data_IF_780765503983
#
_entry.id   IF_780765503983
#
_cell.length_a   1.000
_cell.length_b   1.000
_cell.length_c   1.000
_cell.angle_alpha   90.00
_cell.angle_beta   90.00
_cell.angle_gamma   90.00
#
_symmetry.space_group_name_H-M   'P 1'
#
loop_
_entity.id
_entity.type
_entity.pdbx_description
1 polymer ?
#
# COMPACT_ATOMS: atom_id res chain seq x y z
N UNK A 1 32.14 -30.16 -26.26
CA UNK A 1 32.32 -29.36 -25.07
C UNK A 1 31.86 -27.81 -25.44
N UNK A 2 30.29 -27.61 -25.84
CA UNK A 2 29.74 -26.44 -25.97
C UNK A 2 28.45 -25.87 -24.82
N UNK A 3 28.28 -27.00 -24.21
CA UNK A 3 27.00 -26.51 -23.19
C UNK A 3 27.43 -25.74 -22.02
N UNK A 4 28.55 -25.28 -21.94
CA UNK A 4 28.68 -24.86 -20.52
C UNK A 4 29.01 -23.24 -20.50
N UNK A 5 27.97 -22.99 -21.45
CA UNK A 5 28.33 -21.16 -21.54
C UNK A 5 26.53 -20.71 -21.36
N UNK A 6 25.52 -21.84 -21.51
CA UNK A 6 24.33 -21.43 -21.12
C UNK A 6 23.66 -21.60 -19.69
N UNK A 7 24.33 -22.47 -18.83
CA UNK A 7 24.17 -22.46 -17.34
C UNK A 7 24.42 -21.49 -16.50
N UNK A 8 25.06 -20.58 -16.89
CA UNK A 8 25.66 -19.28 -16.05
C UNK A 8 24.43 -18.15 -16.35
N UNK A 9 23.37 -18.16 -16.87
CA UNK A 9 22.46 -17.35 -17.10
C UNK A 9 21.03 -17.21 -16.12
N UNK A 10 20.72 -17.81 -15.69
CA UNK A 10 19.65 -18.28 -14.75
C UNK A 10 19.75 -17.92 -13.21
N UNK A 11 21.04 -17.64 -12.82
CA UNK A 11 21.06 -16.80 -10.91
C UNK A 11 20.03 -15.60 -10.65
N UNK A 12 19.26 -14.83 -11.78
CA UNK A 12 18.87 -13.84 -11.64
C UNK A 12 17.00 -14.23 -11.87
N UNK A 13 17.01 -15.16 -10.37
CA UNK A 13 15.10 -15.01 -10.02
C UNK A 13 15.24 -13.92 -8.92
N UNK A 14 14.74 -12.67 -9.84
CA UNK A 14 14.85 -11.96 -8.70
C UNK A 14 14.28 -11.86 -6.85
N UNK A 15 15.35 -10.93 -6.19
CA UNK A 15 14.63 -10.91 -4.91
C UNK A 15 13.66 -9.95 -5.08
N UNK A 16 12.58 -10.21 -5.34
CA UNK A 16 11.18 -9.15 -4.85
C UNK A 16 11.20 -8.99 -3.36
N UNK A 17 11.56 -7.61 -2.72
CA UNK A 17 11.61 -7.36 -1.36
C UNK A 17 9.90 -7.38 -1.24
N UNK A 18 9.88 -8.98 -0.72
CA UNK A 18 8.57 -8.99 0.12
C UNK A 18 8.87 -7.82 1.37
N UNK A 19 7.57 -6.86 0.92
CA UNK A 19 7.42 -5.82 1.80
C UNK A 19 6.37 -6.15 3.16
N UNK A 20 7.37 -7.16 3.63
CA UNK A 20 6.48 -7.50 5.18
C UNK A 20 6.74 -5.75 6.02
N UNK A 21 5.36 -5.21 5.70
CA UNK A 21 5.37 -4.17 6.99
C UNK A 21 6.06 -4.93 8.42
N UNK A 22 6.98 -4.30 9.45
CA UNK A 22 6.79 -5.03 10.78
C UNK A 22 5.25 -5.00 11.51
N UNK A 23 5.67 -6.57 12.33
CA UNK A 23 4.33 -6.76 12.93
C UNK A 23 3.47 -5.42 13.98
N UNK A 24 4.17 -5.10 14.35
CA UNK A 24 3.93 -3.81 15.27
C UNK A 24 3.03 -2.79 14.18
N UNK A 25 3.36 -2.44 13.35
CA UNK A 25 2.12 -1.70 11.72
C UNK A 25 1.07 -2.81 11.73
N UNK A 26 1.30 -3.82 11.44
CA UNK A 26 -0.22 -4.98 11.31
C UNK A 26 -0.92 -4.60 12.60
N UNK A 27 -0.53 -4.92 13.71
CA UNK A 27 -1.02 -4.59 15.15
C UNK A 27 -2.12 -2.93 14.72
N UNK A 28 -1.20 -2.37 14.75
CA UNK A 28 -1.73 -0.48 15.04
C UNK A 28 -2.38 -0.91 13.76
N UNK A 29 -2.68 -1.39 12.38
CA UNK A 29 -3.62 -1.08 11.36
C UNK A 29 -4.94 -1.61 11.79
N UNK A 30 -4.88 -3.25 12.38
CA UNK A 30 -6.19 -3.81 13.09
C UNK A 30 -6.55 -2.30 13.61
N UNK A 31 -6.46 -2.30 15.33
CA UNK A 31 -6.57 -1.43 16.22
C UNK A 31 -7.24 -0.40 15.38
N UNK A 32 -6.53 0.36 14.22
CA UNK A 32 -7.48 1.59 13.64
C UNK A 32 -8.39 0.71 12.89
N UNK A 33 -8.53 -0.20 12.34
CA UNK A 33 -9.71 -0.89 11.46
C UNK A 33 -10.99 -0.80 12.41
N UNK A 34 -10.61 -1.81 13.47
CA UNK A 34 -12.15 -2.09 14.50
C UNK A 34 -12.44 -0.78 14.98
N UNK A 35 -11.79 0.58 15.25
CA UNK A 35 -11.51 2.04 15.85
C UNK A 35 -12.88 2.48 14.32
N UNK A 36 -12.43 2.26 13.27
CA UNK A 36 -13.50 2.88 11.94
C UNK A 36 -14.58 1.97 12.10
N UNK A 37 -14.47 0.41 12.60
CA UNK A 37 -15.69 -0.29 12.31
C UNK A 37 -16.63 -0.05 13.31
N UNK A 38 -15.90 0.62 14.81
CA UNK A 38 -17.04 0.84 15.91
C UNK A 38 -17.39 2.26 15.57
N UNK A 39 -16.72 3.01 14.58
CA UNK A 39 -17.70 4.54 14.18
C UNK A 39 -18.50 4.03 13.37
N UNK A 40 -18.86 2.88 12.51
CA UNK A 40 -20.31 2.62 11.88
C UNK A 40 -19.71 2.89 10.50
N UNK A 41 -18.79 2.61 9.99
CA UNK A 41 -17.89 2.57 8.81
C UNK A 41 -17.72 0.90 8.34
N UNK A 42 -18.57 0.19 7.45
CA UNK A 42 -18.88 -1.43 7.09
C UNK A 42 -17.05 -1.54 6.74
N UNK A 43 -16.70 -2.61 6.89
CA UNK A 43 -15.25 -3.19 6.49
C UNK A 43 -14.73 -3.45 5.49
N UNK A 44 -15.95 -3.70 4.17
CA UNK A 44 -16.12 -3.44 2.88
C UNK A 44 -16.28 -2.12 2.34
N UNK A 45 -16.40 -1.15 2.96
CA UNK A 45 -16.73 0.30 2.76
C UNK A 45 -15.34 1.35 2.60
N UNK A 46 -14.13 0.32 3.22
CA UNK A 46 -12.84 1.41 3.26
C UNK A 46 -11.37 0.05 2.89
N UNK A 47 -10.70 0.94 2.87
CA UNK A 47 -9.11 -0.08 3.23
C UNK A 47 -8.38 0.79 3.60
N UNK A 48 -7.01 -0.22 4.17
CA UNK A 48 -6.46 0.64 4.79
C UNK A 48 -4.70 -0.12 4.44
N UNK A 49 -3.77 0.62 4.16
CA UNK A 49 -3.04 0.43 3.42
C UNK A 49 -1.72 1.20 4.13
N UNK A 50 -0.77 -0.21 4.48
CA UNK A 50 0.38 1.12 5.15
C UNK A 50 1.45 0.82 3.67
N UNK A 51 2.12 2.16 3.92
CA UNK A 51 3.39 3.09 2.91
C UNK A 51 4.40 3.24 3.94
N UNK A 52 5.10 3.55 3.10
CA UNK A 52 6.69 4.47 3.89
C UNK A 52 5.78 5.97 4.04
N UNK A 53 6.43 6.53 5.20
CA UNK A 53 6.80 7.78 5.49
C UNK A 53 6.81 8.75 3.85
N UNK A 54 7.62 8.26 3.21
CA UNK A 54 7.71 9.12 2.33
C UNK A 54 6.99 9.06 0.80
N UNK A 55 6.12 7.35 0.97
CA UNK A 55 4.83 7.53 -0.26
C UNK A 55 3.51 7.64 0.50
N UNK A 56 3.17 8.48 1.85
CA UNK A 56 2.44 8.50 2.09
C UNK A 56 1.39 9.36 1.74
N UNK A 57 1.60 10.67 1.17
CA UNK A 57 0.96 11.30 0.02
C UNK A 57 0.28 10.90 -0.71
N UNK A 58 -0.66 9.83 -0.91
CA UNK A 58 -1.32 9.44 -2.09
C UNK A 58 -2.26 9.90 -2.70
N UNK A 59 -2.90 10.64 -3.80
CA UNK A 59 -3.86 11.33 -4.09
C UNK A 59 -5.36 10.11 -3.87
N UNK A 60 -6.11 10.88 -3.32
CA UNK A 60 -7.28 10.28 -2.70
C UNK A 60 -7.17 9.34 -1.38
N UNK A 61 -6.38 9.47 -0.91
CA UNK A 61 -5.98 8.62 0.57
C UNK A 61 -5.65 9.66 1.58
N UNK A 62 -6.24 9.26 2.75
CA UNK A 62 -6.11 10.13 3.84
C UNK A 62 -4.88 9.33 4.90
N UNK A 63 -4.30 10.10 5.42
CA UNK A 63 -3.20 9.42 6.63
C UNK A 63 -4.60 9.26 7.93
N UNK A 64 -4.66 8.05 8.45
CA UNK A 64 -5.52 7.87 10.01
C UNK A 64 -4.25 7.33 11.08
N UNK A 65 -2.78 6.91 10.40
CA UNK A 65 -2.10 6.59 11.57
C UNK A 65 -0.83 6.42 11.16
N UNK A 66 0.39 6.60 12.09
CA UNK A 66 1.79 5.73 11.72
C UNK A 66 2.10 5.11 12.81
N UNK A 67 2.86 4.96 11.99
CA UNK A 67 3.57 2.85 12.96
C UNK A 67 5.10 3.04 12.38
N UNK A 68 6.03 2.59 13.39
CA UNK A 68 7.44 2.35 13.58
C UNK A 68 8.17 3.94 13.46
N UNK A 69 8.09 4.10 14.43
CA UNK A 69 8.58 5.25 14.89
C UNK A 69 8.43 6.66 13.39
N UNK A 70 7.06 6.53 12.74
CA UNK A 70 6.88 7.64 11.86
C UNK A 70 7.47 6.98 10.02
N UNK A 71 8.10 5.44 10.48
CA UNK A 71 8.59 5.12 9.48
C UNK A 71 7.69 4.68 8.17
N UNK A 72 6.60 4.32 8.52
CA UNK A 72 5.15 4.07 7.85
C UNK A 72 4.16 4.52 8.25
N UNK A 73 3.25 4.72 7.13
CA UNK A 73 1.99 5.60 7.55
C UNK A 73 0.92 4.54 6.98
N UNK A 74 0.00 4.29 7.57
CA UNK A 74 -1.47 3.87 7.35
C UNK A 74 -2.40 4.84 6.86
N UNK A 75 -2.96 4.64 5.71
CA UNK A 75 -3.86 5.60 4.79
C UNK A 75 -4.77 4.94 4.62
N UNK A 76 -5.65 5.42 4.65
CA UNK A 76 -6.98 5.64 4.65
C UNK A 76 -7.93 5.84 3.15
N UNK A 77 -8.21 4.46 2.29
CA UNK A 77 -8.87 4.30 1.06
C UNK A 77 -10.43 4.19 1.34
N UNK A 78 -11.38 5.25 1.10
CA UNK A 78 -12.73 4.70 0.85
C UNK A 78 -12.89 4.01 -0.09
N UNK A 79 -14.00 2.74 -0.17
CA UNK A 79 -14.23 2.03 -0.98
C UNK A 79 -15.62 2.36 -1.91
N UNK A 80 -16.22 3.54 -1.40
CA UNK A 80 -17.55 3.74 -2.13
C UNK A 80 -16.90 4.57 -3.23
N UNK A 81 -16.94 3.74 -4.20
CA UNK A 81 -17.06 4.11 -6.34
C UNK A 81 -16.05 5.00 -6.11
N UNK A 82 -14.58 4.59 -5.94
CA UNK A 82 -13.68 5.60 -6.28
C UNK A 82 -13.01 4.71 -7.62
N UNK A 83 -14.64 5.55 -8.68
CA UNK A 83 -13.15 5.54 -9.95
C UNK A 83 -12.20 6.83 -9.52
N UNK A 84 -11.15 5.74 -10.11
CA UNK A 84 -9.62 7.06 -9.97
C UNK A 84 -10.04 8.04 -10.93
N UNK A 85 -10.84 8.98 -10.36
CA UNK A 85 -10.56 10.10 -11.25
C UNK A 85 -9.22 10.81 -11.11
N UNK A 86 -8.92 10.01 -12.05
CA UNK A 86 -7.40 10.68 -13.42
C UNK A 86 -8.02 11.35 -14.11
N UNK A 87 -7.80 13.11 -13.47
CA UNK A 87 -8.36 14.51 -14.08
C UNK A 87 -7.25 14.27 -15.09
N UNK A 88 -6.87 13.54 -15.85
CA UNK A 88 -6.22 14.12 -17.10
C UNK A 88 -7.21 14.76 -18.08
N UNK A 89 -7.00 15.68 -18.00
CA UNK A 89 -7.44 17.24 -18.42
C UNK A 89 -7.66 16.52 -19.56
N UNK A 90 -9.30 16.39 -20.02
CA UNK A 90 -9.34 16.79 -21.75
C UNK A 90 -9.87 17.74 -21.86
N UNK A 91 -8.60 18.64 -21.97
CA UNK A 91 -8.34 20.05 -22.75
C UNK A 91 -8.44 20.06 -24.08
N UNK A 92 -9.52 19.82 -25.14
CA UNK A 92 -9.88 20.57 -26.19
C UNK A 92 -9.67 21.94 -25.90
N UNK A 93 -9.04 22.78 -26.88
CA UNK A 93 -9.22 23.56 -28.19
C UNK A 93 -7.91 24.09 -28.50
#
# INVERSE_FOLDING_TARGET
MQYSRWLCALLLAGAVPAFAAPDSCERVKADIQQRIINNGVPESGFSLTIVPNDQADQAGSQVVGHCANDTYKILYTRNSGATPQNDQGAGTQ
#
